data_IF_477874707892
#
_entry.id   IF_477874707892
#
_cell.length_a   1.000
_cell.length_b   1.000
_cell.length_c   1.000
_cell.angle_alpha   90.00
_cell.angle_beta   90.00
_cell.angle_gamma   90.00
#
_symmetry.space_group_name_H-M   'P 1'
#
loop_
_entity.id
_entity.type
_entity.pdbx_description
1 polymer ?
#
# COMPACT_ATOMS: atom_id res chain seq x y z
N UNK A 1 19.91 -17.14 -18.52
CA UNK A 1 19.85 -17.41 -17.28
C UNK A 1 19.13 -15.78 -17.14
N UNK A 2 18.30 -15.55 -16.64
CA UNK A 2 17.80 -14.14 -16.66
C UNK A 2 18.12 -13.55 -15.49
N UNK A 3 19.17 -13.06 -15.23
CA UNK A 3 19.32 -12.20 -13.45
C UNK A 3 18.27 -11.95 -12.67
N UNK A 4 18.08 -12.40 -11.60
CA UNK A 4 17.06 -12.48 -10.93
C UNK A 4 17.60 -11.05 -9.99
N UNK A 5 17.18 -9.81 -10.44
CA UNK A 5 17.16 -8.47 -9.76
C UNK A 5 16.96 -8.71 -8.23
N UNK A 6 18.35 -8.98 -7.01
CA UNK A 6 17.64 -8.87 -6.07
C UNK A 6 16.96 -7.87 -5.32
N UNK A 7 16.18 -8.19 -4.87
CA UNK A 7 15.00 -7.14 -4.03
C UNK A 7 15.85 -6.41 -2.86
N UNK A 8 16.09 -5.26 -3.25
CA UNK A 8 16.49 -4.69 -1.93
C UNK A 8 15.98 -4.64 -0.59
N UNK A 9 16.71 -5.70 0.31
CA UNK A 9 15.90 -5.70 1.35
C UNK A 9 15.85 -3.91 1.95
N UNK A 10 15.44 -3.71 1.81
CA UNK A 10 14.03 -1.94 2.56
C UNK A 10 13.45 -3.14 3.54
N UNK A 11 13.88 -2.54 5.14
CA UNK A 11 12.75 -3.25 6.01
C UNK A 11 11.53 -2.68 5.56
N UNK A 12 10.71 -3.31 4.97
CA UNK A 12 9.44 -3.13 5.12
C UNK A 12 8.98 -4.12 5.59
N UNK A 13 8.26 -4.41 6.56
CA UNK A 13 7.83 -5.44 7.31
C UNK A 13 6.80 -5.76 6.80
N UNK A 14 5.96 -4.93 5.93
CA UNK A 14 4.63 -5.53 5.46
C UNK A 14 5.05 -7.04 4.76
N UNK A 15 4.09 -7.95 4.73
CA UNK A 15 3.87 -9.09 4.05
C UNK A 15 3.74 -8.70 2.73
N UNK A 16 3.42 -10.23 1.83
CA UNK A 16 3.43 -10.06 0.32
C UNK A 16 2.00 -9.87 -0.02
N UNK A 17 0.88 -9.78 1.09
CA UNK A 17 -0.15 -9.27 0.94
C UNK A 17 -0.41 -8.07 1.19
N UNK A 18 0.12 -7.16 1.59
CA UNK A 18 0.28 -6.07 2.57
C UNK A 18 0.92 -5.45 1.16
N UNK A 19 2.03 -5.66 0.59
CA UNK A 19 2.73 -5.26 -0.52
C UNK A 19 1.91 -5.03 -2.15
N UNK A 20 1.15 -6.06 -2.15
CA UNK A 20 0.08 -6.04 -3.20
C UNK A 20 -0.93 -5.26 -2.94
N UNK A 21 -1.68 -5.60 -1.90
CA UNK A 21 -2.55 -3.79 -1.01
C UNK A 21 -2.39 -2.52 -1.62
N UNK A 22 -1.14 -2.31 -1.07
CA UNK A 22 -0.56 -0.82 -1.14
C UNK A 22 -0.44 -0.68 -2.93
N UNK A 23 0.33 -1.80 -3.62
CA UNK A 23 0.56 -1.49 -4.94
C UNK A 23 -0.85 -0.85 -5.94
N UNK A 24 -1.94 -1.62 -5.58
CA UNK A 24 -3.21 -1.89 -6.38
C UNK A 24 -4.23 -0.76 -6.11
N UNK A 25 -3.93 -0.17 -4.43
CA UNK A 25 -4.52 1.23 -4.22
C UNK A 25 -3.77 2.74 -4.41
N UNK A 26 -2.33 2.07 -4.82
CA UNK A 26 -1.22 3.03 -5.93
C UNK A 26 -1.85 3.82 -7.30
N UNK A 27 -2.09 2.05 -7.52
CA UNK A 27 -2.83 2.16 -9.07
C UNK A 27 -3.85 2.76 -9.21
N UNK A 28 -4.67 2.35 -8.46
CA UNK A 28 -6.08 3.13 -8.56
C UNK A 28 -5.94 4.43 -8.45
N UNK A 29 -5.24 4.48 -7.29
CA UNK A 29 -5.23 6.50 -7.20
C UNK A 29 -4.42 6.72 -8.88
N UNK A 30 -3.35 6.02 -9.23
CA UNK A 30 -3.04 6.97 -10.45
C UNK A 30 -3.63 7.06 -11.79
N UNK A 31 -5.02 5.92 -11.89
CA UNK A 31 -5.71 5.61 -12.79
C UNK A 31 -7.10 6.75 -12.48
N UNK A 32 -7.18 7.31 -11.26
CA UNK A 32 -8.37 7.73 -11.10
C UNK A 32 -8.45 9.16 -12.21
N UNK A 33 -9.58 9.39 -12.35
CA UNK A 33 -10.05 10.41 -13.02
C UNK A 33 -11.12 11.75 -12.53
N UNK A 34 -11.61 10.62 -11.76
CA UNK A 34 -13.21 11.77 -10.87
C UNK A 34 -12.63 11.84 -9.45
N UNK A 35 -13.71 13.07 -9.08
CA UNK A 35 -13.66 12.71 -7.70
C UNK A 35 -14.10 12.13 -6.89
N UNK A 36 -15.28 11.31 -7.16
CA UNK A 36 -15.98 10.25 -6.30
C UNK A 36 -15.01 8.68 -6.45
N UNK A 37 -13.92 8.33 -7.06
CA UNK A 37 -13.35 7.67 -7.14
C UNK A 37 -11.90 7.78 -5.95
N UNK A 38 -11.73 9.06 -5.92
CA UNK A 38 -10.39 9.75 -5.04
C UNK A 38 -11.10 9.64 -3.63
N UNK A 39 -12.51 10.01 -3.53
CA UNK A 39 -13.33 9.92 -2.48
C UNK A 39 -13.22 8.22 -1.89
N UNK A 40 -13.18 7.02 -2.68
CA UNK A 40 -12.91 5.76 -2.58
C UNK A 40 -11.82 5.61 -2.19
N UNK A 41 -10.70 5.83 -3.03
CA UNK A 41 -8.84 5.51 -2.94
C UNK A 41 -8.93 5.97 -1.26
N UNK A 42 -9.55 6.89 -0.84
CA UNK A 42 -9.23 7.87 0.10
C UNK A 42 -9.40 6.85 1.39
N UNK A 43 -10.79 5.97 1.15
CA UNK A 43 -11.08 5.39 2.23
C UNK A 43 -10.51 4.15 2.35
N UNK A 44 -9.90 3.70 1.05
CA UNK A 44 -8.91 2.14 0.99
C UNK A 44 -7.96 2.63 1.57
N UNK A 45 -7.47 3.36 1.64
CA UNK A 45 -6.02 3.95 2.43
C UNK A 45 -6.33 4.40 3.78
N UNK A 46 -6.95 4.66 4.00
CA UNK A 46 -7.55 4.58 5.53
C UNK A 46 -7.97 3.40 6.27
N UNK A 47 -8.28 2.39 5.58
CA UNK A 47 -8.67 1.06 6.09
C UNK A 47 -6.91 0.57 5.83
N UNK A 48 -5.89 0.83 5.03
CA UNK A 48 -5.05 -0.10 4.95
C UNK A 48 -4.11 0.73 6.22
N UNK A 49 -4.20 2.26 6.30
CA UNK A 49 -3.43 2.79 7.45
C UNK A 49 -4.11 1.88 8.72
N UNK A 50 -5.47 1.95 9.35
CA UNK A 50 -5.84 1.22 10.03
C UNK A 50 -5.28 -0.32 10.43
N UNK A 51 -5.02 -1.00 9.49
CA UNK A 51 -4.87 -2.12 9.39
C UNK A 51 -3.07 -2.16 9.74
N UNK A 52 -2.43 -1.78 8.99
CA UNK A 52 -1.07 -1.22 9.61
C UNK A 52 -0.43 -1.16 10.53
N UNK A 53 -1.20 0.38 11.07
CA UNK A 53 -1.12 0.95 12.25
C UNK A 53 -1.38 -0.36 13.72
N UNK A 54 -2.76 -1.11 13.43
CA UNK A 54 -3.04 -2.05 14.76
C UNK A 54 -1.45 -3.11 14.55
N UNK A 55 -1.19 -3.99 13.01
CA UNK A 55 -0.48 -4.41 13.25
C UNK A 55 1.26 -4.35 13.33
N UNK A 56 1.56 -3.13 13.26
CA UNK A 56 2.91 -3.01 13.20
C UNK A 56 3.35 -1.74 14.69
N UNK A 57 1.79 -1.24 15.54
CA UNK A 57 1.96 -0.35 16.35
C UNK A 57 2.47 0.88 15.94
N UNK A 58 1.95 1.35 14.52
CA UNK A 58 2.48 2.28 14.09
C UNK A 58 1.70 3.65 14.37
N UNK A 59 1.82 4.21 15.54
CA UNK A 59 1.22 5.41 16.18
C UNK A 59 1.59 6.31 15.35
N UNK A 60 1.40 7.28 14.80
CA UNK A 60 1.41 8.57 14.06
C UNK A 60 1.11 9.40 15.34
N UNK A 61 2.67 9.51 15.78
CA UNK A 61 2.92 10.65 16.83
C UNK A 61 3.44 11.72 16.32
#
# INVERSE_FOLDING_TARGET
>A
MGDIIPYRERGCKLTKQELEEYYYIKQQINQTKTCRELFYCRRLVKEFKAKMAARYGLDEK
#
